data_IF_691145340245
#
_entry.id   IF_691145340245
#
_cell.length_a   1.000
_cell.length_b   1.000
_cell.length_c   1.000
_cell.angle_alpha   90.00
_cell.angle_beta   90.00
_cell.angle_gamma   90.00
#
_symmetry.space_group_name_H-M   'P 1'
#
loop_
_entity.id
_entity.type
_entity.pdbx_description
1 polymer ?
#
# COMPACT_ATOMS: atom_id res chain seq x y z
N UNK A 1 -42.47 65.57 16.87
CA UNK A 1 -42.27 66.22 15.38
C UNK A 1 -43.25 66.69 15.30
N UNK A 2 -43.55 67.36 14.31
CA UNK A 2 -45.20 67.42 13.72
C UNK A 2 -45.59 66.35 12.73
N UNK A 3 -46.67 66.18 12.47
CA UNK A 3 -46.95 64.60 12.09
C UNK A 3 -47.06 64.99 10.25
N UNK A 4 -47.23 66.18 10.37
CA UNK A 4 -47.21 67.08 8.98
C UNK A 4 -45.85 67.26 8.08
N UNK A 5 -44.60 67.01 9.21
CA UNK A 5 -43.39 67.42 8.37
C UNK A 5 -42.60 66.04 8.37
N UNK A 6 -43.00 64.78 8.94
CA UNK A 6 -42.33 63.50 8.77
C UNK A 6 -43.18 63.40 7.67
N UNK A 7 -44.55 63.49 7.23
CA UNK A 7 -45.30 62.71 5.90
C UNK A 7 -45.19 63.76 5.16
N UNK A 8 -44.28 65.27 4.92
CA UNK A 8 -43.98 65.90 3.43
C UNK A 8 -42.56 65.13 3.18
N UNK A 9 -41.46 65.08 4.95
CA UNK A 9 -40.51 64.38 4.46
C UNK A 9 -40.44 63.04 3.49
N UNK A 10 -41.60 61.87 4.25
CA UNK A 10 -41.52 60.31 3.89
C UNK A 10 -42.10 60.64 2.28
N UNK A 11 -42.94 61.53 2.18
CA UNK A 11 -43.54 61.71 0.56
C UNK A 11 -41.90 62.37 -0.43
N UNK A 12 -41.27 63.32 0.09
CA UNK A 12 -40.20 63.56 -0.55
C UNK A 12 -38.94 62.77 -0.58
N UNK A 13 -38.69 62.12 0.06
CA UNK A 13 -38.12 60.25 0.14
C UNK A 13 -38.79 59.40 -0.85
N UNK A 14 -40.24 59.59 -1.01
CA UNK A 14 -40.36 58.25 -2.16
C UNK A 14 -40.45 58.85 -3.72
N UNK A 15 -40.23 60.46 -3.67
CA UNK A 15 -39.89 60.94 -4.84
C UNK A 15 -39.08 60.77 -5.36
N UNK A 16 -37.77 61.14 -4.44
CA UNK A 16 -36.72 61.07 -5.02
C UNK A 16 -35.77 59.36 -4.72
N UNK A 17 -36.64 58.11 -4.01
CA UNK A 17 -36.43 57.52 -4.72
C UNK A 17 -37.16 56.47 -5.84
N UNK A 18 -38.00 57.39 -6.07
CA UNK A 18 -38.44 56.95 -7.68
C UNK A 18 -37.70 57.57 -8.67
N UNK A 19 -37.04 58.61 -8.79
CA UNK A 19 -36.41 59.69 -9.52
C UNK A 19 -34.81 59.98 -9.48
N UNK A 20 -34.23 59.40 -8.05
CA UNK A 20 -32.78 59.71 -8.33
C UNK A 20 -32.04 58.58 -7.74
N UNK A 21 -32.40 57.73 -7.08
CA UNK A 21 -32.28 56.82 -6.76
C UNK A 21 -31.91 55.28 -7.71
N UNK A 22 -30.97 54.83 -8.63
CA UNK A 22 -30.94 53.90 -9.14
C UNK A 22 -30.63 52.69 -8.48
N UNK A 23 -31.57 52.35 -7.67
CA UNK A 23 -31.35 50.69 -6.83
C UNK A 23 -31.64 50.11 -7.66
N UNK A 24 -32.60 49.78 -8.11
CA UNK A 24 -33.16 49.06 -9.27
C UNK A 24 -32.16 48.70 -10.73
N UNK A 25 -31.50 49.31 -10.77
CA UNK A 25 -29.96 49.14 -11.97
C UNK A 25 -28.85 49.11 -10.68
N UNK A 26 -28.77 49.48 -10.09
CA UNK A 26 -27.73 48.72 -8.84
C UNK A 26 -27.62 47.46 -8.49
N UNK A 27 -28.60 47.16 -8.12
CA UNK A 27 -28.92 45.61 -8.00
C UNK A 27 -28.82 44.93 -9.23
N UNK A 28 -29.52 45.07 -10.47
CA UNK A 28 -29.53 44.61 -11.63
C UNK A 28 -27.86 44.61 -12.07
N UNK A 29 -26.94 45.25 -11.92
CA UNK A 29 -25.30 45.81 -11.88
C UNK A 29 -25.00 44.53 -11.42
N UNK A 30 -25.39 44.84 -9.76
CA UNK A 30 -24.38 43.68 -8.85
C UNK A 30 -25.03 42.29 -9.25
N UNK A 31 -26.32 41.52 -9.58
CA UNK A 31 -26.33 40.68 -9.85
C UNK A 31 -26.16 39.67 -11.26
N UNK A 32 -25.74 40.52 -12.28
CA UNK A 32 -25.15 40.95 -13.56
C UNK A 32 -23.67 40.55 -12.92
N UNK A 33 -22.92 40.85 -12.10
CA UNK A 33 -21.69 41.09 -11.37
C UNK A 33 -21.30 39.93 -11.05
N UNK A 34 -22.57 39.75 -10.27
CA UNK A 34 -21.96 38.08 -9.62
C UNK A 34 -22.00 37.00 -10.93
N UNK A 35 -23.14 37.24 -11.55
CA UNK A 35 -23.67 35.95 -12.80
C UNK A 35 -21.87 36.04 -13.21
N UNK A 36 -21.23 37.37 -13.74
CA UNK A 36 -19.85 37.58 -14.59
C UNK A 36 -18.97 36.42 -13.71
N UNK A 37 -19.04 36.55 -12.33
CA UNK A 37 -18.31 35.97 -11.63
C UNK A 37 -18.19 34.49 -11.16
N UNK A 38 -19.65 33.73 -11.49
CA UNK A 38 -19.92 32.72 -11.25
C UNK A 38 -19.24 31.65 -12.55
N UNK A 39 -19.87 32.35 -13.35
CA UNK A 39 -19.44 32.23 -15.19
C UNK A 39 -17.93 32.43 -15.06
N UNK A 40 -17.28 32.96 -14.60
CA UNK A 40 -15.74 32.98 -14.79
C UNK A 40 -14.81 31.84 -13.89
N UNK A 41 -15.63 31.63 -12.28
CA UNK A 41 -15.06 31.03 -11.83
C UNK A 41 -15.44 29.48 -12.46
N UNK A 42 -17.05 29.13 -12.99
CA UNK A 42 -16.82 28.05 -14.14
C UNK A 42 -16.27 27.61 -15.04
N UNK A 43 -15.81 28.57 -15.82
CA UNK A 43 -14.98 28.88 -16.95
C UNK A 43 -13.16 28.01 -16.32
N UNK A 44 -13.15 29.05 -15.09
CA UNK A 44 -11.48 28.24 -14.71
C UNK A 44 -11.88 27.06 -14.27
N UNK A 45 -12.71 27.24 -13.16
CA UNK A 45 -12.54 25.05 -13.36
C UNK A 45 -12.94 24.51 -14.48
N UNK A 46 -13.67 24.84 -15.50
CA UNK A 46 -13.50 23.50 -16.73
C UNK A 46 -12.39 24.00 -17.44
N UNK A 47 -11.32 24.83 -17.20
CA UNK A 47 -9.91 25.36 -17.61
C UNK A 47 -9.32 24.47 -17.38
N UNK A 48 -9.33 24.26 -15.44
CA UNK A 48 -8.27 23.62 -14.27
C UNK A 48 -8.67 21.83 -15.41
N UNK A 49 -9.99 21.69 -14.87
CA UNK A 49 -10.04 20.41 -15.48
C UNK A 49 -9.60 19.69 -16.49
N UNK A 50 -9.61 20.83 -17.55
CA UNK A 50 -8.98 20.47 -18.98
C UNK A 50 -7.93 19.98 -18.66
N UNK A 51 -7.37 21.39 -18.54
CA UNK A 51 -5.42 21.18 -18.21
C UNK A 51 -5.02 20.55 -17.59
N UNK A 52 -5.84 20.10 -16.41
CA UNK A 52 -5.11 18.14 -15.42
C UNK A 52 -5.44 17.45 -16.34
N UNK A 53 -6.59 17.37 -17.26
CA UNK A 53 -7.02 16.51 -18.30
C UNK A 53 -5.74 16.12 -19.28
N UNK A 54 -5.47 17.66 -19.84
CA UNK A 54 -4.42 17.55 -20.87
C UNK A 54 -3.35 17.55 -20.32
N UNK A 55 -2.55 17.92 -19.33
CA UNK A 55 -1.34 17.95 -18.81
C UNK A 55 -0.76 16.49 -17.89
N UNK A 56 -1.94 15.96 -18.14
CA UNK A 56 -1.70 14.28 -18.03
C UNK A 56 -0.65 14.07 -16.82
N UNK A 57 -0.34 14.32 -15.45
CA UNK A 57 0.70 13.87 -14.85
C UNK A 57 0.90 12.77 -14.76
N UNK A 58 1.30 11.75 -15.85
CA UNK A 58 1.81 10.00 -15.48
C UNK A 58 2.86 9.79 -14.94
N UNK A 59 1.78 9.29 -13.60
CA UNK A 59 3.26 8.37 -12.74
C UNK A 59 3.93 7.16 -13.06
N UNK A 60 4.76 7.27 -13.48
CA UNK A 60 5.18 5.67 -13.73
C UNK A 60 6.18 5.10 -13.04
N UNK A 61 5.50 4.02 -13.14
CA UNK A 61 6.54 3.07 -11.88
C UNK A 61 7.95 2.76 -12.71
N UNK A 62 9.07 3.21 -12.06
CA UNK A 62 10.55 3.02 -11.90
C UNK A 62 10.37 1.70 -12.07
N UNK A 63 10.31 0.80 -13.54
CA UNK A 63 10.52 -0.11 -14.28
C UNK A 63 12.08 -0.81 -13.51
N UNK A 64 13.01 -0.40 -14.01
CA UNK A 64 14.06 -0.92 -13.64
C UNK A 64 14.58 -0.80 -12.14
N UNK A 65 14.13 -0.27 -11.20
CA UNK A 65 13.82 -0.22 -10.13
C UNK A 65 13.55 -1.62 -9.47
N UNK A 66 12.06 -1.77 -10.15
CA UNK A 66 11.24 -2.70 -9.46
C UNK A 66 11.85 -3.97 -10.21
N UNK A 67 12.76 -4.49 -11.32
CA UNK A 67 13.35 -5.14 -11.81
C UNK A 67 14.80 -5.45 -10.86
N UNK A 68 15.20 -4.49 -10.18
CA UNK A 68 16.40 -4.66 -9.39
C UNK A 68 15.65 -5.32 -7.85
N UNK A 69 14.65 -4.48 -7.81
CA UNK A 69 14.39 -5.06 -6.28
C UNK A 69 13.74 -6.59 -6.20
N UNK A 70 13.12 -7.06 -7.65
CA UNK A 70 12.56 -8.63 -7.67
C UNK A 70 14.51 -9.30 -7.83
N UNK A 71 15.42 -8.95 -8.26
CA UNK A 71 16.91 -9.41 -8.26
C UNK A 71 16.91 -9.86 -6.95
N UNK A 72 17.35 -8.77 -6.73
CA UNK A 72 17.67 -8.06 -5.16
C UNK A 72 17.41 -9.26 -4.03
N UNK A 73 15.72 -9.14 -3.96
CA UNK A 73 15.26 -9.86 -2.95
C UNK A 73 15.17 -11.57 -3.27
N UNK A 74 15.87 -11.91 -4.49
CA UNK A 74 15.57 -13.50 -4.57
C UNK A 74 14.46 -13.88 -5.67
N UNK A 75 13.37 -13.48 -6.07
CA UNK A 75 12.65 -14.08 -6.64
C UNK A 75 13.04 -14.33 -7.75
N UNK A 76 13.91 -13.70 -8.60
CA UNK A 76 14.60 -13.94 -9.79
C UNK A 76 16.19 -14.27 -9.66
N UNK A 77 16.27 -15.43 -10.89
CA UNK A 77 17.42 -15.28 -11.34
C UNK A 77 18.63 -13.97 -12.64
N UNK A 78 19.35 -13.87 -12.93
CA UNK A 78 20.41 -12.68 -13.68
C UNK A 78 19.68 -12.99 -14.86
N UNK A 79 18.95 -13.91 -15.09
CA UNK A 79 18.13 -13.99 -16.59
C UNK A 79 16.52 -13.64 -16.47
N UNK A 80 16.43 -13.56 -15.50
CA UNK A 80 14.90 -13.20 -15.13
C UNK A 80 13.69 -13.79 -14.36
N UNK A 81 14.17 -15.26 -14.65
CA UNK A 81 13.27 -15.97 -14.31
C UNK A 81 13.14 -16.66 -12.66
N UNK A 82 11.88 -16.65 -12.44
CA UNK A 82 11.65 -16.80 -10.97
C UNK A 82 12.63 -18.24 -10.34
N UNK A 83 12.93 -18.03 -8.96
CA UNK A 83 13.54 -19.12 -8.46
C UNK A 83 12.79 -19.04 -7.02
N UNK A 84 13.00 -19.98 -6.19
CA UNK A 84 12.81 -20.13 -4.89
C UNK A 84 13.78 -19.61 -4.11
N UNK A 85 13.08 -18.87 -3.06
CA UNK A 85 13.78 -18.41 -1.61
C UNK A 85 14.31 -19.29 -0.62
N UNK A 86 15.04 -19.81 -0.23
CA UNK A 86 15.52 -21.31 0.21
C UNK A 86 15.76 -20.38 1.78
N UNK A 87 15.47 -19.18 2.10
CA UNK A 87 15.87 -18.77 3.50
C UNK A 87 13.84 -18.67 3.73
N UNK A 88 13.16 -18.67 2.97
CA UNK A 88 11.81 -18.79 3.66
C UNK A 88 10.95 -20.43 3.74
N UNK A 89 11.90 -21.61 3.19
CA UNK A 89 11.54 -22.85 3.62
C UNK A 89 10.95 -23.20 4.89
N UNK A 90 11.99 -22.36 5.46
CA UNK A 90 11.72 -22.70 7.34
C UNK A 90 10.18 -22.30 7.83
N UNK A 91 9.75 -21.37 6.86
CA UNK A 91 8.30 -20.99 7.85
C UNK A 91 7.36 -22.27 6.75
N UNK A 92 5.98 -22.10 7.66
CA UNK A 92 4.79 -23.10 7.58
C UNK A 92 4.33 -22.58 6.01
N UNK A 93 3.39 -23.63 4.88
CA UNK A 93 3.16 -23.21 4.00
C UNK A 93 2.22 -22.22 4.11
N UNK A 94 1.51 -21.96 4.58
CA UNK A 94 0.46 -20.97 4.97
C UNK A 94 1.33 -19.48 4.93
N UNK A 95 2.30 -19.08 5.85
CA UNK A 95 3.55 -18.01 6.27
C UNK A 95 3.62 -17.75 5.25
N UNK A 96 4.65 -18.89 4.26
CA UNK A 96 5.28 -18.40 2.85
C UNK A 96 3.78 -18.47 2.42
N UNK A 97 2.70 -17.85 1.25
CA UNK A 97 2.10 -17.76 0.93
C UNK A 97 1.35 -16.32 1.49
N UNK A 98 1.35 -16.36 2.57
CA UNK A 98 0.72 -15.18 2.88
C UNK A 98 2.36 -13.73 2.92
N UNK A 99 3.05 -14.57 2.93
CA UNK A 99 4.35 -13.40 2.58
C UNK A 99 4.52 -13.14 1.12
N UNK A 100 4.89 -14.07 0.34
CA UNK A 100 4.50 -13.85 -0.64
C UNK A 100 3.65 -12.53 -1.21
N UNK A 101 2.18 -13.39 -0.40
CA UNK A 101 0.69 -12.58 -0.84
C UNK A 101 1.15 -11.39 -0.41
N UNK A 102 1.55 -10.66 0.83
CA UNK A 102 1.62 -9.41 1.29
C UNK A 102 2.42 -8.51 0.29
N UNK A 103 3.62 -8.86 0.08
CA UNK A 103 4.80 -8.53 -1.25
C UNK A 103 3.86 -8.00 -1.95
N UNK A 104 3.20 -8.91 -2.36
CA UNK A 104 2.43 -8.54 -3.97
C UNK A 104 1.41 -7.37 -3.91
N UNK A 105 0.52 -7.80 -2.89
CA UNK A 105 -0.74 -6.73 -2.55
C UNK A 105 0.03 -4.93 -2.11
N UNK A 106 0.78 -4.85 -1.51
CA UNK A 106 1.54 -3.95 -1.32
C UNK A 106 2.41 -2.78 -2.38
N UNK A 107 2.76 -4.09 -3.53
CA UNK A 107 3.41 -3.50 -4.59
C UNK A 107 2.25 -2.98 -5.49
N UNK A 108 1.02 -4.04 -6.16
CA UNK A 108 -0.27 -3.36 -6.50
C UNK A 108 -1.04 -2.45 -5.69
N UNK A 109 -0.94 -2.14 -4.73
CA UNK A 109 -0.93 -1.24 -3.96
C UNK A 109 -0.58 0.51 -4.08
N UNK A 110 0.39 0.29 -4.10
CA UNK A 110 1.73 1.49 -3.76
C UNK A 110 1.64 1.82 -5.59
N UNK A 111 1.83 0.87 -6.75
CA UNK A 111 1.24 1.52 -8.05
C UNK A 111 0.56 1.16 -8.52
N UNK A 112 -0.81 1.34 -7.75
CA UNK A 112 -2.03 1.02 -8.45
C UNK A 112 -2.65 2.29 -9.73
N UNK A 113 -1.81 3.69 -9.50
CA UNK A 113 -2.01 4.56 -9.70
C UNK A 113 -1.45 5.00 -11.20
N UNK A 114 -0.31 3.91 -12.00
CA UNK A 114 0.81 4.16 -12.54
C UNK A 114 0.51 3.78 -13.88
N UNK A 115 0.74 4.53 -15.33
CA UNK A 115 0.48 3.90 -16.13
C UNK A 115 0.78 3.50 -16.69
N UNK A 116 2.26 2.61 -16.29
CA UNK A 116 2.32 1.12 -16.72
C UNK A 116 2.48 0.19 -15.69
N UNK A 117 1.42 0.05 -15.04
CA UNK A 117 1.06 -0.58 -13.97
C UNK A 117 0.89 -2.45 -14.73
N UNK A 118 0.57 -2.50 -15.90
CA UNK A 118 0.64 -3.44 -16.62
C UNK A 118 2.49 -4.04 -16.11
N UNK A 119 3.07 -3.67 -15.92
CA UNK A 119 4.11 -4.86 -15.66
C UNK A 119 4.39 -5.11 -14.42
N UNK A 120 3.86 -4.10 -13.22
CA UNK A 120 4.10 -4.51 -12.30
C UNK A 120 2.69 -5.44 -11.90
N UNK A 121 1.53 -5.40 -12.56
CA UNK A 121 1.12 -6.63 -12.84
C UNK A 121 1.56 -7.91 -13.05
N UNK A 122 2.64 -7.94 -14.05
CA UNK A 122 3.44 -8.81 -14.46
C UNK A 122 4.41 -9.38 -13.52
N UNK A 123 4.85 -8.58 -12.64
CA UNK A 123 5.86 -9.41 -11.81
C UNK A 123 5.20 -9.91 -10.91
N UNK A 124 4.18 -9.16 -10.23
CA UNK A 124 3.71 -10.32 -9.09
C UNK A 124 2.59 -11.19 -9.65
N UNK A 125 1.93 -11.35 -10.37
CA UNK A 125 1.09 -12.79 -11.11
C UNK A 125 2.27 -13.65 -11.79
N UNK A 126 3.39 -13.46 -12.45
CA UNK A 126 4.24 -14.55 -12.72
C UNK A 126 5.52 -14.73 -11.85
N UNK A 127 6.20 -13.10 -11.74
CA UNK A 127 7.39 -13.96 -11.02
C UNK A 127 7.50 -14.03 -9.77
N UNK A 128 6.59 -13.03 -8.74
CA UNK A 128 5.98 -13.67 -7.46
C UNK A 128 5.36 -14.44 -7.14
N UNK A 129 4.20 -15.06 -7.90
CA UNK A 129 3.21 -16.78 -8.07
C UNK A 129 4.48 -17.11 -8.15
N UNK A 130 5.12 -17.87 -9.46
CA UNK A 130 5.94 -18.52 -9.34
C UNK A 130 6.97 -18.88 -8.84
N UNK A 131 7.39 -18.14 -8.44
CA UNK A 131 8.85 -18.26 -6.99
C UNK A 131 8.31 -18.41 -5.79
N UNK A 132 7.09 -18.35 -5.58
CA UNK A 132 6.58 -18.85 -4.06
C UNK A 132 6.29 -20.43 -4.97
N UNK A 133 5.59 -20.88 -5.95
CA UNK A 133 5.31 -22.45 -6.03
C UNK A 133 6.81 -23.08 -5.84
N UNK A 134 7.76 -22.53 -6.63
CA UNK A 134 8.79 -23.29 -6.51
C UNK A 134 9.63 -23.29 -4.93
N UNK A 135 9.74 -22.18 -4.07
CA UNK A 135 9.95 -22.16 -2.37
C UNK A 135 9.12 -23.23 -2.07
N UNK A 136 7.72 -23.38 -1.88
CA UNK A 136 7.13 -24.38 -1.59
C UNK A 136 7.37 -26.06 -2.18
N UNK A 137 7.65 -25.78 -3.78
CA UNK A 137 8.39 -27.02 -4.13
C UNK A 137 10.17 -27.57 -3.83
N UNK A 138 10.55 -26.38 -3.45
CA UNK A 138 11.97 -26.88 -2.76
C UNK A 138 11.69 -27.32 -1.59
N UNK A 139 10.79 -26.68 -0.49
CA UNK A 139 10.61 -27.14 0.76
C UNK A 139 9.86 -28.69 1.11
N UNK A 140 9.11 -28.97 0.15
CA UNK A 140 8.73 -30.17 -0.24
C UNK A 140 9.56 -31.41 -0.32
N UNK A 141 10.83 -30.65 -1.09
CA UNK A 141 11.84 -31.81 -1.81
C UNK A 141 10.43 -32.48 -3.17
N UNK A 142 9.96 -31.30 -3.79
CA UNK A 142 8.90 -32.08 -4.88
C UNK A 142 8.64 -31.08 -6.00
N UNK A 143 8.48 -32.18 -7.28
CA UNK A 143 8.72 -31.22 -8.83
C UNK A 143 7.69 -29.85 -8.32
N UNK A 144 8.12 -28.78 -9.77
CA UNK A 144 6.88 -27.92 -9.19
C UNK A 144 5.65 -28.52 -10.06
N UNK A 145 5.12 -29.43 -10.82
CA UNK A 145 4.01 -29.73 -10.83
C UNK A 145 3.35 -30.11 -9.78
N UNK A 146 4.26 -31.47 -9.03
CA UNK A 146 3.17 -32.00 -7.68
C UNK A 146 2.79 -30.40 -6.86
N UNK A 147 3.92 -29.48 -6.73
CA UNK A 147 3.46 -28.46 -6.09
C UNK A 147 2.19 -27.33 -6.42
N UNK A 148 2.13 -27.71 -7.75
CA UNK A 148 0.66 -26.88 -9.15
C UNK A 148 -0.49 -27.73 -8.22
N UNK A 149 -0.43 -29.04 -8.49
CA UNK A 149 -1.04 -29.87 -8.00
C UNK A 149 -1.64 -29.68 -6.54
N UNK A 150 -0.79 -29.46 -5.85
CA UNK A 150 -1.67 -29.53 -4.61
C UNK A 150 -2.35 -27.94 -4.09
N UNK A 151 -1.17 -26.48 -4.50
CA UNK A 151 -1.48 -25.46 -3.93
C UNK A 151 -2.27 -24.92 -4.90
N UNK A 152 -2.51 -25.38 -6.40
CA UNK A 152 -3.27 -24.75 -7.53
C UNK A 152 -1.92 -23.84 -7.77
N UNK A 153 -2.93 -23.17 -9.14
CA UNK A 153 -2.43 -21.83 -9.76
C UNK A 153 -2.72 -20.87 -8.97
N UNK A 154 -3.20 -20.30 -8.21
CA UNK A 154 -3.91 -19.24 -7.46
C UNK A 154 -3.85 -19.51 -6.10
N UNK A 155 -2.10 -20.60 -5.78
CA UNK A 155 -1.91 -20.85 -4.27
C UNK A 155 -2.81 -20.56 -3.08
N UNK A 156 -3.50 -21.96 -3.77
CA UNK A 156 -4.69 -22.44 -2.16
C UNK A 156 -3.98 -23.02 -1.14
N UNK A 157 -4.90 -22.76 0.03
CA UNK A 157 -4.26 -23.68 1.08
C UNK A 157 -5.71 -24.04 1.71
N UNK A 158 -5.40 -25.70 1.86
CA UNK A 158 -6.78 -26.23 2.52
C UNK A 158 -6.65 -25.92 4.32
N UNK A 159 -7.43 -26.02 5.05
CA UNK A 159 -6.86 -25.93 6.51
C UNK A 159 -7.21 -27.27 6.70
N UNK A 160 -7.50 -27.97 8.10
CA UNK A 160 -8.16 -29.14 8.49
C UNK A 160 -9.53 -29.43 8.55
N UNK A 161 -10.23 -28.27 8.29
CA UNK A 161 -11.36 -28.38 8.08
C UNK A 161 -12.05 -28.79 6.71
N UNK A 162 -11.23 -28.41 5.93
CA UNK A 162 -11.43 -28.72 4.21
C UNK A 162 -11.77 -27.10 3.93
N UNK A 163 -11.77 -26.32 4.25
CA UNK A 163 -11.64 -24.76 3.98
C UNK A 163 -10.85 -24.08 3.22
N UNK A 164 -11.05 -24.08 1.75
CA UNK A 164 -10.11 -23.65 0.67
C UNK A 164 -9.65 -22.07 0.74
N UNK A 165 -8.70 -21.30 1.73
CA UNK A 165 -8.59 -20.16 1.62
C UNK A 165 -7.54 -19.24 0.47
N UNK A 166 -7.91 -18.02 0.17
CA UNK A 166 -6.83 -17.73 -1.13
C UNK A 166 -6.14 -16.15 -0.61
N UNK A 167 -4.97 -16.13 -0.20
CA UNK A 167 -4.25 -15.55 0.40
C UNK A 167 -3.57 -14.48 -0.83
N UNK A 168 -3.01 -15.25 -2.13
CA UNK A 168 -2.38 -14.55 -2.95
C UNK A 168 -3.17 -14.03 -3.83
N UNK A 169 -2.55 -12.56 -4.46
CA UNK A 169 -3.75 -11.97 -5.01
C UNK A 169 -4.52 -12.74 -6.44
N UNK A 170 -5.64 -13.22 -6.87
CA UNK A 170 -6.12 -13.96 -7.97
C UNK A 170 -5.44 -13.68 -9.25
N UNK A 171 -5.33 -14.39 -10.61
CA UNK A 171 -4.89 -13.80 -11.75
C UNK A 171 -6.24 -12.31 -12.32
N UNK A 172 -7.71 -13.22 -11.86
CA UNK A 172 -8.72 -12.30 -12.21
C UNK A 172 -8.39 -10.95 -11.13
N UNK A 173 -8.11 -10.75 -9.89
CA UNK A 173 -7.92 -10.05 -9.18
C UNK A 173 -7.61 -8.93 -9.49
N UNK A 174 -5.65 -9.21 -9.96
CA UNK A 174 -4.90 -8.73 -10.25
C UNK A 174 -5.22 -8.18 -12.00
N UNK A 175 -5.74 -8.68 -13.04
CA UNK A 175 -6.27 -8.20 -13.78
C UNK A 175 -7.43 -7.23 -13.96
N UNK A 176 -8.49 -7.50 -12.86
CA UNK A 176 -9.66 -6.82 -12.88
C UNK A 176 -9.20 -4.95 -12.23
N UNK A 177 -8.06 -5.21 -11.26
CA UNK A 177 -7.46 -3.66 -10.64
C UNK A 177 -6.83 -2.91 -12.57
N UNK A 178 -8.29 -1.89 -11.87
CA UNK A 178 -8.32 -0.45 -12.85
C UNK A 178 -7.29 0.62 -12.42
N UNK A 179 -7.12 1.26 -13.27
CA UNK A 179 -6.43 2.42 -12.43
C UNK A 179 -7.36 3.54 -11.99
N UNK A 180 -6.52 2.99 -9.81
CA UNK A 180 -7.22 3.62 -9.05
C UNK A 180 -6.52 5.22 -8.82
N UNK A 181 -7.68 6.24 -8.14
CA UNK A 181 -7.49 7.53 -7.58
C UNK A 181 -6.09 7.51 -7.51
N UNK A 182 -4.93 8.47 -7.41
CA UNK A 182 -3.94 9.11 -6.44
C UNK A 182 -4.44 9.04 -5.04
N UNK A 183 -3.79 7.88 -4.27
CA UNK A 183 -3.81 7.95 -3.07
C UNK A 183 -1.91 7.65 -2.24
N UNK A 184 -2.26 8.37 -1.36
CA UNK A 184 -0.92 8.57 -0.33
C UNK A 184 -0.79 6.64 -0.27
N UNK A 185 0.53 6.55 -1.01
CA UNK A 185 0.88 5.29 -1.13
C UNK A 185 1.55 4.79 -0.29
N UNK A 186 1.05 3.69 0.68
CA UNK A 186 1.53 3.01 1.79
C UNK A 186 2.99 2.71 1.24
N UNK A 187 4.05 2.91 1.73
CA UNK A 187 5.37 2.78 1.05
C UNK A 187 5.73 1.27 0.84
N UNK A 188 6.28 1.11 -0.22
CA UNK A 188 6.70 -0.47 -0.17
C UNK A 188 7.44 -0.36 1.12
N UNK A 189 7.67 -1.19 2.14
CA UNK A 189 8.03 -1.46 3.40
C UNK A 189 9.41 -2.39 3.08
N UNK A 190 10.19 -2.12 3.38
CA UNK A 190 11.69 -3.57 3.61
C UNK A 190 11.09 -4.68 3.91
N UNK A 191 9.53 -5.22 3.92
CA UNK A 191 8.83 -6.54 3.83
C UNK A 191 9.66 -7.21 2.93
N UNK A 192 9.93 -7.12 1.64
CA UNK A 192 10.63 -8.06 0.78
C UNK A 192 11.71 -8.33 1.34
N UNK A 193 12.66 -8.27 1.78
CA UNK A 193 13.70 -8.22 2.69
C UNK A 193 13.33 -8.79 4.20
N UNK A 194 12.38 -8.88 4.75
CA UNK A 194 12.30 -9.21 5.78
C UNK A 194 11.24 -10.85 6.41
N UNK A 195 12.40 -11.69 6.85
CA UNK A 195 11.91 -13.00 7.09
C UNK A 195 11.46 -13.37 8.40
N UNK A 196 10.46 -13.70 9.06
CA UNK A 196 9.54 -14.10 10.60
C UNK A 196 10.10 -15.54 10.87
N UNK A 197 11.03 -15.88 11.53
CA UNK A 197 11.29 -17.77 11.77
C UNK A 197 10.31 -17.42 12.69
N UNK A 198 9.88 -18.35 12.99
CA UNK A 198 9.15 -18.85 14.10
C UNK A 198 10.12 -19.65 15.32
N UNK A 199 10.28 -19.42 16.51
CA UNK A 199 10.84 -20.22 17.22
C UNK A 199 10.19 -21.46 18.27
N UNK A 200 10.77 -22.64 18.24
CA UNK A 200 10.36 -23.25 18.97
C UNK A 200 11.10 -23.39 20.50
N UNK A 201 9.99 -22.27 20.86
CA UNK A 201 10.90 -22.17 22.70
C UNK A 201 9.22 -22.23 23.59
N UNK A 202 9.72 -22.71 24.41
CA UNK A 202 8.68 -23.14 25.87
C UNK A 202 8.75 -22.02 26.78
N UNK A 203 9.19 -20.75 26.45
CA UNK A 203 9.45 -19.82 26.92
C UNK A 203 8.36 -18.85 27.52
N UNK A 204 7.73 -18.86 29.09
CA UNK A 204 6.73 -17.63 29.16
C UNK A 204 5.72 -16.84 28.57
N UNK A 205 4.47 -16.99 28.00
CA UNK A 205 3.59 -16.82 27.17
C UNK A 205 3.56 -14.45 27.56
N UNK A 206 4.82 -14.18 26.20
CA UNK A 206 4.73 -13.01 26.36
C UNK A 206 3.54 -12.02 26.09
N UNK A 207 3.32 -10.99 26.36
CA UNK A 207 1.92 -9.90 25.47
C UNK A 207 2.75 -10.14 24.03
N UNK A 208 1.30 -9.44 23.51
CA UNK A 208 1.77 -9.10 21.77
C UNK A 208 2.17 -7.77 21.75
N UNK A 209 3.70 -7.87 21.27
CA UNK A 209 4.13 -6.41 21.05
C UNK A 209 3.44 -4.98 19.58
N UNK A 210 2.62 -5.76 18.94
CA UNK A 210 1.55 -4.66 18.60
C UNK A 210 1.02 -4.04 19.28
N UNK A 211 1.08 -2.69 18.84
CA UNK A 211 0.10 -1.49 19.62
C UNK A 211 -1.55 -1.58 19.88
N UNK A 212 -1.55 -1.61 20.75
CA UNK A 212 -3.34 -2.13 21.34
C UNK A 212 -3.52 -3.10 21.28
N UNK A 213 -2.91 -3.95 21.49
CA UNK A 213 -3.03 -5.67 21.28
C UNK A 213 -2.68 -5.77 23.05
N UNK A 214 -3.84 -6.78 23.54
CA UNK A 214 -3.61 -7.47 25.35
C UNK A 214 -3.95 -8.76 25.19
N UNK A 215 -3.37 -9.53 23.74
CA UNK A 215 -3.61 -11.12 23.86
C UNK A 215 -1.74 -11.32 24.44
N UNK A 216 -2.09 -12.45 25.52
CA UNK A 216 -0.97 -13.14 25.66
C UNK A 216 -0.53 -14.54 25.25
N UNK A 217 -1.62 -15.31 24.07
CA UNK A 217 -1.08 -16.51 22.98
C UNK A 217 -0.37 -15.43 22.63
N UNK A 218 1.30 -15.47 22.40
CA UNK A 218 2.06 -15.36 21.50
C UNK A 218 3.13 -15.99 21.12
N UNK A 219 3.75 -16.15 20.25
CA UNK A 219 5.22 -16.97 19.82
C UNK A 219 6.31 -15.91 19.16
N UNK A 220 6.94 -16.73 19.19
CA UNK A 220 8.08 -15.62 19.72
C UNK A 220 8.69 -15.96 18.16
N UNK A 221 8.91 -15.18 17.61
CA UNK A 221 9.43 -14.68 15.92
C UNK A 221 11.00 -14.35 15.57
N UNK A 222 11.83 -14.69 15.29
CA UNK A 222 13.09 -14.26 15.16
C UNK A 222 13.13 -13.78 13.79
N UNK A 223 13.54 -12.19 13.72
CA UNK A 223 13.04 -11.53 12.85
C UNK A 223 14.84 -11.62 11.93
N UNK A 224 14.94 -11.71 10.77
CA UNK A 224 15.99 -12.40 9.60
C UNK A 224 15.65 -11.39 8.18
N UNK A 225 16.40 -10.38 7.93
CA UNK A 225 16.95 -9.68 6.96
C UNK A 225 17.67 -10.72 6.13
N UNK A 226 16.75 -10.75 4.60
CA UNK A 226 17.48 -11.16 3.68
C UNK A 226 18.72 -10.54 3.09
N UNK A 227 18.51 -8.87 3.22
CA UNK A 227 19.88 -7.83 2.66
C UNK A 227 20.83 -8.58 3.11
N UNK A 228 20.80 -9.02 4.82
CA UNK A 228 22.03 -9.41 5.56
C UNK A 228 22.58 -11.11 5.01
N UNK A 229 21.84 -11.79 4.26
CA UNK A 229 21.98 -12.89 3.81
C UNK A 229 22.75 -12.72 2.35
N UNK A 230 22.32 -11.50 1.62
CA UNK A 230 22.41 -11.38 0.46
C UNK A 230 24.04 -10.66 0.40
N UNK A 231 24.13 -9.71 1.63
CA UNK A 231 25.29 -9.50 1.60
C UNK A 231 25.82 -8.05 1.15
N UNK A 232 24.02 -7.37 1.12
CA UNK A 232 23.60 -5.77 0.36
C UNK A 232 24.22 -5.08 1.76
N UNK A 233 24.55 -4.17 1.51
CA UNK A 233 24.77 -2.97 2.17
C UNK A 233 23.61 -1.75 1.48
N UNK A 234 22.96 -1.22 2.54
CA UNK A 234 22.09 -0.31 2.03
C UNK A 234 21.79 1.16 1.63
N UNK A 235 23.30 1.15 2.11
CA UNK A 235 23.89 2.58 2.14
C UNK A 235 24.87 2.07 0.34
N UNK A 236 24.89 1.20 0.26
CA UNK A 236 25.89 1.08 -1.39
C UNK A 236 24.60 1.17 -2.34
N UNK A 237 23.97 2.56 -2.58
CA UNK A 237 23.04 2.60 -4.32
C UNK A 237 23.36 1.83 -5.42
N UNK A 238 24.87 1.44 -5.64
CA UNK A 238 24.98 0.65 -6.51
C UNK A 238 23.75 -0.91 -6.55
N UNK A 239 24.18 -1.47 -5.35
CA UNK A 239 23.97 -2.96 -4.84
C UNK A 239 22.24 -2.72 -4.16
N UNK A 240 22.20 -1.69 -3.97
CA UNK A 240 20.68 -1.07 -3.11
C UNK A 240 19.79 -0.55 -4.46
N UNK A 241 18.39 -0.45 -4.20
CA UNK A 241 17.41 -0.03 -4.31
C UNK A 241 16.90 1.29 -3.92
N UNK A 242 17.47 2.68 -4.62
CA UNK A 242 17.41 3.78 -3.74
C UNK A 242 15.69 3.78 -3.59
N UNK A 243 14.99 4.62 -2.21
CA UNK A 243 13.54 4.37 -2.09
C UNK A 243 12.87 3.38 -1.75
N UNK A 244 14.07 1.98 -1.92
CA UNK A 244 13.19 1.32 -1.05
C UNK A 244 13.64 0.98 0.68
N UNK A 245 12.30 0.77 1.25
CA UNK A 245 12.35 0.61 2.59
C UNK A 245 13.91 -0.39 2.92
N UNK A 246 14.52 0.98 3.55
CA UNK A 246 15.72 -0.29 4.73
C UNK A 246 15.22 -0.50 6.20
N UNK A 247 15.46 -2.11 6.22
CA UNK A 247 15.13 -2.23 7.61
C UNK A 247 16.60 -1.98 8.40
N UNK A 248 16.24 -1.08 9.29
CA UNK A 248 17.46 -1.01 10.06
C UNK A 248 18.56 -2.51 10.16
N UNK A 249 19.67 -2.85 10.34
CA UNK A 249 20.63 -3.86 10.38
C UNK A 249 20.18 -4.23 12.20
N UNK A 250 20.47 -3.37 12.93
CA UNK A 250 20.05 -3.46 14.25
C UNK A 250 18.96 -4.60 14.60
N UNK A 251 17.66 -5.17 13.97
CA UNK A 251 16.31 -5.75 14.21
C UNK A 251 16.98 -6.86 13.48
N UNK A 252 17.59 -7.04 12.90
CA UNK A 252 18.13 -8.80 12.58
C UNK A 252 18.77 -9.63 13.62
N UNK A 253 18.00 -10.54 13.83
CA UNK A 253 18.27 -11.86 14.80
C UNK A 253 17.59 -11.39 16.33
N UNK A 254 17.06 -9.99 16.10
CA UNK A 254 16.04 -9.95 17.21
C UNK A 254 14.94 -10.62 17.14
N UNK A 255 14.01 -10.52 18.85
CA UNK A 255 12.99 -11.83 18.65
C UNK A 255 11.94 -10.74 18.80
N UNK A 256 10.60 -11.06 18.47
CA UNK A 256 9.29 -10.68 18.90
C UNK A 256 7.78 -11.59 19.03
N UNK A 257 7.46 -11.09 20.10
CA UNK A 257 6.43 -11.76 20.50
C UNK A 257 5.23 -11.52 19.37
N UNK A 258 4.54 -12.16 18.65
CA UNK A 258 3.21 -11.95 18.20
C UNK A 258 2.29 -13.13 18.39
N UNK A 259 1.06 -12.59 18.30
CA UNK A 259 -0.42 -13.26 18.31
C UNK A 259 -0.32 -13.95 17.03
N UNK A 260 -1.27 -15.24 17.07
CA UNK A 260 -1.60 -15.50 15.41
C UNK A 260 -2.17 -14.45 14.38
N UNK A 261 -2.99 -13.23 14.84
CA UNK A 261 -3.54 -12.62 13.99
C UNK A 261 -2.42 -11.59 13.34
N UNK A 262 -2.00 -11.09 14.50
CA UNK A 262 -0.51 -9.72 14.53
C UNK A 262 0.41 -10.45 13.23
N UNK A 263 1.00 -11.65 13.60
CA UNK A 263 2.05 -12.25 12.73
C UNK A 263 0.88 -12.29 11.33
N UNK A 264 -0.06 -12.97 11.14
CA UNK A 264 -0.39 -13.35 9.79
C UNK A 264 -0.86 -11.35 8.92
N UNK A 265 -1.44 -10.51 9.85
CA UNK A 265 -1.53 -9.37 9.45
C UNK A 265 0.10 -8.84 9.03
N UNK A 266 0.64 -9.25 9.67
CA UNK A 266 2.26 -8.58 9.26
C UNK A 266 2.74 -9.20 8.25
N UNK A 267 2.55 -10.32 7.65
CA UNK A 267 2.69 -11.17 6.89
C UNK A 267 1.95 -10.77 5.47
N UNK A 268 0.86 -10.54 5.42
CA UNK A 268 0.04 -10.02 4.81
C UNK A 268 0.07 -8.64 4.26
N UNK A 269 0.63 -7.48 4.90
CA UNK A 269 0.76 -6.06 4.99
C UNK A 269 -0.39 -5.43 5.14
N UNK A 270 -0.93 -6.07 6.42
CA UNK A 270 -2.00 -4.72 6.79
C UNK A 270 -1.55 -3.87 7.93
N UNK A 271 -0.73 -4.55 8.59
CA UNK A 271 0.60 -4.09 9.41
C UNK A 271 1.79 -3.83 9.07
N UNK A 272 2.53 -2.98 9.42
CA UNK A 272 3.83 -2.87 9.40
C UNK A 272 4.77 -3.49 10.72
N UNK A 273 5.88 -2.91 10.23
CA UNK A 273 6.76 -2.75 11.65
C UNK A 273 6.61 -1.14 12.47
N UNK A 274 6.16 -0.22 12.18
CA UNK A 274 5.88 0.82 12.95
C UNK A 274 4.60 0.54 13.39
N UNK A 275 3.91 -0.60 13.72
CA UNK A 275 2.88 -0.72 14.24
C UNK A 275 3.07 -1.73 15.42
N UNK A 276 4.53 -1.88 15.33
CA UNK A 276 5.26 -2.86 16.44
C UNK A 276 5.91 -2.03 17.43
N UNK A 277 5.91 -2.34 18.63
CA UNK A 277 7.02 -1.85 20.03
C UNK A 277 8.35 -2.31 19.63
N UNK A 278 9.04 -2.02 19.15
CA UNK A 278 10.48 -1.88 18.63
C UNK A 278 11.17 -1.86 20.22
N UNK A 279 10.96 -1.25 21.10
CA UNK A 279 11.99 -0.96 22.16
C UNK A 279 11.63 -2.53 23.08
N UNK A 280 10.67 -3.07 22.83
CA UNK A 280 10.68 -4.48 24.08
C UNK A 280 10.79 -5.50 22.89
N UNK A 281 12.18 -5.81 22.41
CA UNK A 281 12.86 -6.52 21.92
C UNK A 281 13.62 -7.86 22.54
N UNK A 282 13.92 -8.88 22.96
CA UNK A 282 14.31 -9.94 23.09
C UNK A 282 15.75 -9.69 22.18
N UNK A 283 16.78 -9.88 23.24
CA UNK A 283 18.05 -10.52 22.52
C UNK A 283 17.84 -11.84 22.75
N UNK A 284 17.93 -13.30 21.88
CA UNK A 284 17.76 -14.40 22.13
C UNK A 284 19.25 -15.04 20.87
N UNK A 285 20.32 -15.61 22.27
CA UNK A 285 21.14 -15.48 21.24
C UNK A 285 20.70 -16.83 19.78
#
# INVERSE_FOLDING_TARGET
>A
MPVELIDAYDKFQEQVNKHLTPVKARKALEEEERRMQEEEERKYGERTVEDLTRLCMKVSAPIELVRKAVKMAGFTNNMGRPRPISLLTALEDTDIIKWYAGVGRRWLDFFCCCHNFKMVKIVVSYHLRFSCILTLAEKHESTKREAIKHFTKDLKVTDMEGNEDVYFPTEREVKMMGDKSLSDPKPVDGVLSLALIRLASDEPSHSCVTHFCDRNDTIMHRIRLLQNRMNVNPLDDEKWVRGMGAIHDGLNRKCIPLCSDHISDLLLGKITLQDIDCTSFLDVD
#
